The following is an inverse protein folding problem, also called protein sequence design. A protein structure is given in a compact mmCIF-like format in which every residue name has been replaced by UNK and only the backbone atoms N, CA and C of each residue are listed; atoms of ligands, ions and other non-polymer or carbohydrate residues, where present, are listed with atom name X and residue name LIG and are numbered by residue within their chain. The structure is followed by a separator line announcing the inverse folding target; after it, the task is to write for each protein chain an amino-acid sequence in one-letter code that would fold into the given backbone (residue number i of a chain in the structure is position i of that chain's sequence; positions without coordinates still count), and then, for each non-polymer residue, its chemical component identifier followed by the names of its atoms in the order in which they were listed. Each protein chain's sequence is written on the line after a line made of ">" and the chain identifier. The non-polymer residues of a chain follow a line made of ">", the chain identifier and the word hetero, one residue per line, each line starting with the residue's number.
data_IF_938131322520
#
_entry.id   IF_938131322520
#
_cell.length_a   1.000
_cell.length_b   1.000
_cell.length_c   1.000
_cell.angle_alpha   90.00
_cell.angle_beta   90.00
_cell.angle_gamma   90.00
#
_symmetry.space_group_name_H-M   'P 1'
#
loop_
_entity.id
_entity.type
_entity.pdbx_description
1 polymer ?
#
# COMPACT_ATOMS: atom_id res chain seq x y z
N UNK A 1 2.36 -6.90 13.56
CA UNK A 1 1.53 -6.22 13.51
C UNK A 1 2.08 -4.38 13.47
N UNK A 2 2.46 -4.04 14.69
CA UNK A 2 2.82 -2.85 14.59
C UNK A 2 4.17 -2.49 13.51
N UNK A 3 5.03 -3.28 12.68
CA UNK A 3 5.79 -2.30 11.49
C UNK A 3 4.97 -2.38 10.67
N UNK A 4 4.21 -3.33 9.94
CA UNK A 4 3.09 -2.74 9.15
C UNK A 4 1.87 -1.66 9.51
N UNK A 5 1.34 -1.36 10.90
CA UNK A 5 0.58 -0.47 11.02
C UNK A 5 1.34 1.01 11.33
N UNK A 6 2.61 0.72 12.19
CA UNK A 6 3.26 2.46 12.18
C UNK A 6 4.72 2.59 10.92
N UNK A 7 4.79 1.35 10.08
CA UNK A 7 6.04 1.64 8.98
C UNK A 7 5.66 1.39 7.54
N UNK A 8 5.08 0.18 7.14
CA UNK A 8 4.58 0.16 5.78
C UNK A 8 3.24 1.15 5.69
N UNK A 9 2.12 1.09 6.38
CA UNK A 9 0.95 1.83 6.15
C UNK A 9 0.99 3.10 5.94
N UNK A 10 1.28 4.22 6.74
CA UNK A 10 1.84 5.42 6.62
C UNK A 10 2.68 5.77 5.19
N UNK A 11 4.16 5.23 5.25
CA UNK A 11 4.70 5.14 4.24
C UNK A 11 4.62 5.04 2.75
N UNK A 12 3.42 3.67 2.56
CA UNK A 12 2.92 3.91 1.61
C UNK A 12 2.05 5.22 0.87
N UNK A 13 1.14 5.18 2.02
CA UNK A 13 0.47 6.40 1.69
C UNK A 13 0.80 7.99 1.34
N UNK A 14 2.42 7.99 2.24
CA UNK A 14 2.93 9.35 1.67
C UNK A 14 3.56 9.15 0.59
N UNK A 15 4.35 7.94 -0.10
CA UNK A 15 4.98 7.67 -1.19
C UNK A 15 3.93 7.92 -2.06
N UNK A 16 2.62 7.48 -2.53
CA UNK A 16 1.79 7.72 -3.39
C UNK A 16 1.37 8.91 -3.27
N UNK A 17 1.54 9.72 -2.20
CA UNK A 17 0.71 11.08 -1.84
C UNK A 17 1.92 11.80 -2.77
N UNK A 18 3.40 11.79 -2.65
CA UNK A 18 4.18 13.03 -3.21
C UNK A 18 4.04 12.28 -4.55
N UNK A 19 3.94 11.28 -4.77
CA UNK A 19 4.12 10.36 -6.34
C UNK A 19 2.93 11.12 -7.24
N UNK A 20 1.48 10.80 -6.68
CA UNK A 20 0.55 11.31 -7.65
C UNK A 20 -0.15 12.38 -7.27
N UNK A 21 -0.23 12.65 -5.79
CA UNK A 21 -1.38 13.68 -5.48
C UNK A 21 -0.97 15.27 -4.99
N UNK A 22 0.44 15.32 -4.62
CA UNK A 22 1.10 16.55 -3.94
C UNK A 22 0.74 17.60 -5.19
N UNK A 23 0.35 18.70 -5.06
CA UNK A 23 0.13 19.91 -5.94
C UNK A 23 1.44 20.38 -6.68
N UNK A 24 2.55 20.05 -5.73
CA UNK A 24 3.77 20.72 -6.30
C UNK A 24 4.88 19.03 -6.53
N UNK A 25 5.47 19.15 -7.49
CA UNK A 25 6.56 18.20 -7.41
C UNK A 25 7.82 18.55 -6.52
N UNK A 26 7.72 17.87 -5.32
CA UNK A 26 8.95 17.66 -4.58
C UNK A 26 9.50 16.51 -4.85
N UNK A 27 11.09 16.63 -5.87
CA UNK A 27 11.68 15.22 -5.75
C UNK A 27 12.41 14.65 -4.42
N UNK A 28 12.52 15.81 -3.65
CA UNK A 28 13.08 15.18 -2.41
C UNK A 28 11.95 14.22 -1.52
N UNK A 29 10.92 14.42 -1.42
CA UNK A 29 9.92 13.67 -0.89
C UNK A 29 9.40 12.45 -1.47
N UNK A 30 9.25 12.83 -3.01
CA UNK A 30 9.27 11.30 -3.95
C UNK A 30 10.40 10.58 -3.49
N UNK A 31 11.72 10.79 -3.50
CA UNK A 31 12.69 10.19 -3.35
C UNK A 31 12.88 8.94 -1.84
N UNK A 32 12.46 10.21 -0.86
CA UNK A 32 12.65 9.59 0.45
C UNK A 32 11.52 8.58 0.97
N UNK A 33 10.30 8.86 0.35
CA UNK A 33 9.18 7.97 0.76
C UNK A 33 9.24 7.03 -0.39
N UNK A 34 9.99 6.76 -1.23
CA UNK A 34 10.33 5.61 -2.11
C UNK A 34 11.33 4.64 -1.81
N UNK A 35 12.01 5.21 -1.12
CA UNK A 35 13.04 4.77 -0.75
C UNK A 35 12.86 4.12 0.58
N UNK A 36 11.92 4.31 1.31
CA UNK A 36 11.62 3.99 2.60
C UNK A 36 10.69 2.86 2.32
N UNK A 37 9.72 3.51 1.65
CA UNK A 37 8.96 1.88 1.07
C UNK A 37 9.67 0.88 0.42
N UNK A 38 10.81 0.89 -0.40
CA UNK A 38 11.71 -0.32 -0.74
C UNK A 38 12.84 -0.70 0.62
N UNK A 39 12.65 0.33 1.57
CA UNK A 39 13.30 -0.32 2.91
C UNK A 39 12.33 -1.23 3.39
N UNK A 40 11.06 -1.09 3.53
CA UNK A 40 10.14 -1.71 4.28
C UNK A 40 9.82 -2.94 3.76
N UNK A 41 9.48 -3.01 2.30
CA UNK A 41 9.31 -4.39 1.50
C UNK A 41 10.34 -5.25 1.95
N UNK A 42 11.87 -4.68 1.65
CA UNK A 42 13.13 -5.96 1.94
C UNK A 42 13.06 -6.15 2.66
N UNK A 43 12.48 -5.36 4.35
CA UNK A 43 12.33 -6.11 5.46
C UNK A 43 11.54 -7.21 5.98
N UNK A 44 10.11 -7.40 4.81
CA UNK A 44 8.68 -8.04 4.85
C UNK A 44 9.55 -9.26 4.26
N UNK A 45 10.13 -9.01 2.94
CA UNK A 45 10.87 -10.21 2.12
C UNK A 45 11.45 -11.12 2.81
N UNK A 46 12.61 -10.33 3.89
CA UNK A 46 13.17 -11.33 4.44
C UNK A 46 12.70 -11.83 5.64
N UNK A 47 12.16 -11.25 6.15
CA UNK A 47 10.65 -11.95 6.84
C UNK A 47 9.83 -13.40 6.74
N UNK A 48 9.57 -13.07 5.51
CA UNK A 48 8.68 -14.12 4.70
C UNK A 48 9.67 -15.05 4.17
N UNK A 49 10.84 -14.82 3.79
CA UNK A 49 11.76 -15.72 3.48
C UNK A 49 12.33 -16.83 4.32
N UNK A 50 11.79 -16.66 5.99
CA UNK A 50 12.48 -17.08 7.26
C UNK A 50 10.94 -17.93 7.74
N UNK A 51 9.95 -17.33 7.31
CA UNK A 51 8.66 -18.30 7.93
C UNK A 51 7.22 -17.76 6.45
N UNK A 52 6.42 -18.56 6.61
CA UNK A 52 5.26 -18.97 5.82
C UNK A 52 4.19 -17.60 5.74
N UNK A 53 4.31 -16.88 6.79
CA UNK A 53 3.74 -15.69 7.44
C UNK A 53 4.40 -14.99 8.66
N UNK A 54 3.96 -13.34 9.11
CA UNK A 54 4.45 -12.40 9.42
C UNK A 54 5.04 -13.12 11.04
N UNK A 55 4.41 -14.06 11.76
CA UNK A 55 3.89 -14.54 12.87
C UNK A 55 4.84 -15.97 13.13
N UNK A 56 4.87 -16.64 12.00
CA UNK A 56 5.41 -17.56 11.60
C UNK A 56 5.10 -18.74 10.66
N UNK A 57 4.34 -19.88 11.51
CA UNK A 57 3.35 -20.81 10.51
C UNK A 57 1.97 -20.84 10.49
N UNK A 58 1.46 -19.95 11.11
CA UNK A 58 -0.25 -19.58 11.27
C UNK A 58 -0.49 -18.47 10.53
N UNK A 59 -1.34 -17.90 10.01
CA UNK A 59 -2.10 -16.50 9.52
C UNK A 59 -2.27 -15.95 10.69
N UNK A 60 -1.94 -14.50 10.69
CA UNK A 60 -2.91 -13.73 11.86
C UNK A 60 -3.39 -12.51 11.17
N UNK A 61 -3.58 -11.20 11.95
CA UNK A 61 -3.92 -10.05 11.98
C UNK A 61 -2.62 -9.56 10.82
N UNK A 62 -1.65 -9.58 11.70
CA UNK A 62 -0.38 -9.02 10.77
C UNK A 62 -0.11 -9.16 9.28
N UNK A 63 -0.75 -10.40 9.14
CA UNK A 63 -0.90 -10.99 7.89
C UNK A 63 -1.77 -10.07 6.94
N UNK A 64 -3.52 -9.88 7.61
CA UNK A 64 -4.37 -9.37 6.95
C UNK A 64 -3.70 -7.81 6.87
N UNK A 65 -3.37 -7.42 7.14
CA UNK A 65 -2.83 -5.93 7.53
C UNK A 65 -1.91 -5.78 5.91
N UNK A 66 -0.37 -7.07 5.92
CA UNK A 66 -0.11 -7.00 4.94
C UNK A 66 -0.88 -6.33 4.17
N UNK A 67 -1.25 -7.78 3.41
CA UNK A 67 -2.32 -7.90 2.22
C UNK A 67 -3.15 -7.11 1.46
N UNK A 68 -3.36 -5.97 2.78
CA UNK A 68 -4.37 -4.79 2.42
C UNK A 68 -3.66 -3.75 1.46
N UNK A 69 -1.89 -3.73 2.57
CA UNK A 69 -1.10 -2.76 2.00
C UNK A 69 -0.47 -3.31 0.73
N UNK A 70 -0.16 -4.36 0.58
CA UNK A 70 1.10 -4.81 -0.60
C UNK A 70 -0.04 -4.86 -1.76
N UNK A 71 -1.51 -5.20 -1.82
CA UNK A 71 -2.29 -5.03 -3.18
C UNK A 71 -2.13 -4.02 -3.66
N UNK A 72 -2.15 -2.76 -3.01
CA UNK A 72 -2.10 -1.28 -4.01
C UNK A 72 -0.29 -0.66 -4.10
N UNK A 73 1.26 -2.13 -4.14
CA UNK A 73 2.22 -1.77 -3.81
C UNK A 73 2.31 -0.97 -5.45
N UNK A 74 1.90 -2.37 -6.31
CA UNK A 74 1.80 -1.72 -7.66
C UNK A 74 1.82 0.35 -8.02
N UNK A 75 1.06 0.65 -7.54
CA UNK A 75 0.70 2.28 -7.70
C UNK A 75 1.90 2.81 -6.75
N UNK A 76 2.36 2.60 -6.43
CA UNK A 76 4.16 3.35 -5.69
C UNK A 76 5.06 2.97 -6.94
N UNK A 77 5.33 1.40 -7.40
CA UNK A 77 6.41 1.08 -8.24
C UNK A 77 6.37 0.38 -10.04
N UNK A 78 4.66 1.29 -10.00
CA UNK A 78 4.41 0.88 -11.61
C UNK A 78 4.44 -0.76 -11.52
N UNK A 79 4.54 -0.98 -12.99
CA UNK A 79 4.58 -2.17 -13.89
C UNK A 79 5.37 -3.75 -12.93
N UNK A 80 6.41 -2.78 -12.38
CA UNK A 80 7.25 -3.53 -11.65
C UNK A 80 6.69 -4.69 -10.61
N UNK A 81 5.96 -3.61 -9.89
CA UNK A 81 5.01 -3.77 -8.09
C UNK A 81 6.04 -4.63 -7.37
N UNK A 82 5.70 -5.47 -7.01
CA UNK A 82 6.61 -6.78 -5.60
C UNK A 82 7.67 -7.05 -6.39
N UNK A 83 7.96 -7.20 -7.65
CA UNK A 83 8.89 -8.13 -8.58
C UNK A 83 10.51 -7.89 -8.29
N UNK A 84 10.94 -7.10 -7.40
CA UNK A 84 12.16 -7.20 -6.56
C UNK A 84 11.87 -7.78 -4.79
N UNK A 85 10.62 -8.36 -4.35
CA UNK A 85 10.10 -8.64 -3.18
C UNK A 85 9.33 -10.04 -3.54
N UNK A 86 10.11 -11.43 -3.62
CA UNK A 86 9.76 -12.47 -4.55
C UNK A 86 9.17 -13.42 -3.03
N UNK A 87 9.58 -13.05 -1.87
CA UNK A 87 8.95 -13.55 -0.80
C UNK A 87 7.71 -12.61 -0.36
N UNK A 88 7.45 -11.60 -0.68
CA UNK A 88 6.52 -11.19 -1.12
C UNK A 88 5.50 -11.54 -2.06
N UNK A 89 5.75 -11.50 -3.20
CA UNK A 89 4.79 -12.39 -3.96
C UNK A 89 4.58 -13.14 -3.72
N UNK A 90 5.11 -14.11 -3.35
CA UNK A 90 4.54 -15.82 -2.86
C UNK A 90 3.78 -15.36 -2.15
N UNK A 91 3.67 -14.55 -0.46
CA UNK A 91 3.05 -14.43 0.31
C UNK A 91 1.57 -13.76 -0.04
N UNK A 92 1.91 -12.86 -1.06
CA UNK A 92 0.43 -12.46 -2.02
C UNK A 92 -0.47 -13.54 -2.69
N UNK A 93 0.36 -14.32 -3.21
CA UNK A 93 -0.37 -15.12 -3.43
C UNK A 93 -0.99 -16.33 -3.13
N UNK A 94 0.07 -16.67 -2.06
CA UNK A 94 -1.14 -17.70 -1.24
C UNK A 94 -2.08 -16.52 -0.33
N UNK A 95 -1.76 -15.79 0.03
CA UNK A 95 -2.97 -15.00 0.82
C UNK A 95 -4.20 -14.26 -0.17
N UNK A 96 -4.20 -14.65 -1.21
CA UNK A 96 -5.09 -13.71 -2.24
C UNK A 96 -6.00 -15.75 -2.67
N UNK A 97 -5.24 -16.43 -2.46
CA UNK A 97 -6.44 -17.96 -2.40
C UNK A 97 -7.17 -17.44 -1.33
N UNK A 98 -7.19 -17.39 -0.37
CA UNK A 98 -7.95 -17.50 0.99
C UNK A 98 -9.45 -17.46 0.35
N UNK A 99 -10.56 -18.11 1.04
CA UNK A 99 -11.82 -17.84 0.29
C UNK A 99 -12.29 -16.21 1.11
N UNK A 100 -11.78 -16.13 2.45
CA UNK A 100 -12.15 -15.14 2.83
C UNK A 100 -11.73 -13.45 2.05
N UNK A 101 -10.38 -13.80 1.52
CA UNK A 101 -9.86 -12.88 0.64
C UNK A 101 -10.69 -12.31 -0.79
N UNK A 102 -10.93 -13.28 -1.25
CA UNK A 102 -11.42 -13.39 -2.29
C UNK A 102 -13.24 -12.76 -2.12
N UNK A 103 -13.67 -13.35 -1.39
CA UNK A 103 -14.97 -12.59 -0.91
C UNK A 103 -14.76 -10.64 -0.68
N UNK A 104 -13.93 -10.78 -0.06
CA UNK A 104 -13.91 -9.44 0.20
C UNK A 104 -13.25 -8.26 -0.97
N UNK A 105 -12.69 -9.20 -2.01
CA UNK A 105 -12.21 -8.72 -3.52
C UNK A 105 -14.11 -8.60 -4.16
N UNK A 106 -14.81 -9.72 -3.64
CA UNK A 106 -15.96 -9.47 -4.60
C UNK A 106 -17.02 -8.59 -4.36
N UNK A 107 -16.54 -8.02 -2.74
CA UNK A 107 -17.55 -7.00 -2.29
C UNK A 107 -17.69 -5.30 -3.06
N UNK A 108 -15.87 -5.46 -3.80
CA UNK A 108 -15.60 -4.20 -4.10
C UNK A 108 -16.69 -4.20 -5.57
N UNK A 109 -16.46 -5.27 -6.43
CA UNK A 109 -17.80 -5.15 -7.45
C UNK A 109 -18.88 -5.18 -7.24
N UNK A 110 -19.39 -5.13 -5.98
CA UNK A 110 -20.53 -4.74 -5.56
C UNK A 110 -21.55 -3.19 -5.28
N UNK A 111 -20.07 -2.19 -5.50
CA UNK A 111 -20.26 -1.12 -5.14
C UNK A 111 -19.49 -0.08 -6.34
N UNK A 112 -20.35 0.44 -7.17
CA UNK A 112 -19.60 1.51 -8.00
C UNK A 112 -19.09 2.71 -7.17
N UNK A 113 -17.68 3.01 -7.31
CA UNK A 113 -17.42 4.27 -6.52
C UNK A 113 -16.93 5.26 -7.86
N UNK A 114 -17.12 6.45 -7.17
CA UNK A 114 -16.81 7.50 -8.11
C UNK A 114 -14.99 7.61 -8.35
N UNK A 115 -15.07 6.97 -9.48
CA UNK A 115 -13.00 7.30 -10.16
C UNK A 115 -12.47 8.32 -10.43
N UNK A 116 -13.58 9.76 -10.86
CA UNK A 116 -13.06 10.62 -11.57
C UNK A 116 -12.72 11.68 -10.15
N UNK A 117 -11.41 11.95 -10.49
CA UNK A 117 -10.36 12.96 -9.62
C UNK A 117 -10.76 14.54 -10.10
N UNK A 118 -12.28 14.84 -10.36
CA UNK A 118 -12.10 16.64 -10.44
C UNK A 118 -12.39 17.19 -9.42
N UNK A 119 -12.92 18.92 -9.48
CA UNK A 119 -12.34 19.86 -8.98
C UNK A 119 -13.34 19.20 -7.59
N UNK A 120 -14.29 18.95 -7.39
CA UNK A 120 -14.98 18.58 -6.29
C UNK A 120 -14.25 17.06 -5.10
N UNK A 121 -13.84 16.21 -6.02
CA UNK A 121 -13.37 15.27 -5.44
C UNK A 121 -12.34 15.69 -4.70
N UNK A 122 -11.07 15.71 -5.82
CA UNK A 122 -9.58 16.91 -5.34
C UNK A 122 -9.80 17.84 -4.06
N UNK A 123 -10.95 18.76 -3.81
CA UNK A 123 -10.90 19.35 -2.76
C UNK A 123 -11.64 18.52 -1.27
N UNK A 124 -12.58 17.71 -1.58
CA UNK A 124 -13.25 16.83 -0.45
C UNK A 124 -11.74 15.73 -0.01
N UNK A 125 -10.60 15.44 -1.14
CA UNK A 125 -9.38 14.51 -0.38
C UNK A 125 -8.66 15.12 -0.13
N UNK A 126 -8.22 16.38 -0.33
CA UNK A 126 -7.03 17.72 -0.05
C UNK A 126 -7.21 18.69 0.27
N UNK A 127 -8.69 18.86 1.22
CA UNK A 127 -9.16 20.39 2.03
C UNK A 127 -8.28 21.37 2.00
N UNK A 128 -6.79 20.65 2.49
CA UNK A 128 -5.50 21.78 3.10
C UNK A 128 -5.36 22.25 1.42
N UNK A 129 -5.12 22.24 0.49
CA UNK A 129 -4.62 22.65 -0.33
C UNK A 129 -5.43 24.18 -1.13
N UNK A 130 -6.41 24.70 -0.39
CA UNK A 130 -7.42 25.72 -0.01
C UNK A 130 -7.77 26.58 1.09
N UNK A 131 -7.05 26.08 1.78
CA UNK A 131 -6.56 27.07 3.18
C UNK A 131 -5.94 27.90 3.15
N UNK A 132 -4.90 28.45 2.09
CA UNK A 132 -4.44 29.58 2.26
C UNK A 132 -5.09 30.85 1.55
N UNK A 133 -6.30 31.12 1.93
CA UNK A 133 -6.90 32.20 2.11
C UNK A 133 -7.72 32.75 3.23
N UNK A 134 -6.71 32.52 3.89
CA UNK A 134 -6.69 33.63 5.23
C UNK A 134 -5.64 34.82 5.58
#
# INVERSE_FOLDING_TARGET
>A
LQFVATGLSPFSGQAIHFLHYAPEDIAYAKNRYVKELERHYAVLDRRLGKARYLAGDEYTIADMALWGWAASAGYAFGEKGLGDYPNVVRFMDEATKRPAVQRALDMKARHTFKADLDAESRRAMFPQNEADAV
#
